data_IF_981461911591
#
_entry.id   IF_981461911591
#
_cell.length_a   1.000
_cell.length_b   1.000
_cell.length_c   1.000
_cell.angle_alpha   90.00
_cell.angle_beta   90.00
_cell.angle_gamma   90.00
#
_symmetry.space_group_name_H-M   'P 1'
#
loop_
_entity.id
_entity.type
_entity.pdbx_description
1 polymer ?
#
# COMPACT_ATOMS: atom_id res chain seq x y z
N UNK A 1 -4.29 4.20 24.98
CA UNK A 1 -3.26 4.47 24.67
C UNK A 1 -1.81 3.35 24.56
N UNK A 2 -0.88 2.97 24.22
CA UNK A 2 0.03 2.13 24.54
C UNK A 2 1.27 2.87 23.30
N UNK A 3 2.25 3.23 23.92
CA UNK A 3 3.55 3.72 22.98
C UNK A 3 4.90 2.95 23.11
N UNK A 4 5.25 2.18 22.78
CA UNK A 4 6.98 1.23 22.90
C UNK A 4 6.94 0.26 21.76
N UNK A 5 8.07 -0.59 22.10
CA UNK A 5 7.82 -1.87 21.18
C UNK A 5 7.64 -2.97 22.00
N UNK A 6 7.03 -4.21 21.57
CA UNK A 6 6.93 -4.93 22.22
C UNK A 6 7.58 -6.45 21.93
N UNK A 7 8.52 -7.05 22.92
CA UNK A 7 9.00 -8.66 22.20
C UNK A 7 8.58 -9.23 23.35
N UNK A 8 8.28 -10.46 22.72
CA UNK A 8 8.40 -12.07 23.43
C UNK A 8 9.54 -12.80 23.63
N UNK A 9 9.81 -13.00 25.01
CA UNK A 9 10.71 -13.99 25.36
C UNK A 9 10.89 -15.20 23.91
N UNK A 10 12.17 -15.35 23.60
CA UNK A 10 12.07 -16.58 22.64
C UNK A 10 12.34 -17.92 23.21
N UNK A 11 11.59 -17.88 25.07
CA UNK A 11 11.28 -18.80 25.20
C UNK A 11 10.31 -19.69 24.90
N UNK A 12 10.39 -21.27 24.52
CA UNK A 12 9.55 -22.03 23.71
C UNK A 12 8.08 -22.31 24.35
N UNK A 13 7.77 -21.25 25.50
CA UNK A 13 6.50 -21.76 25.24
C UNK A 13 5.86 -20.37 25.92
N UNK A 14 6.20 -19.57 25.46
CA UNK A 14 5.56 -17.55 26.18
C UNK A 14 4.46 -17.10 24.68
N UNK A 15 3.30 -17.28 25.42
CA UNK A 15 2.52 -16.58 24.14
C UNK A 15 1.82 -15.65 24.95
N UNK A 16 1.20 -14.03 23.73
CA UNK A 16 1.58 -13.05 23.94
C UNK A 16 0.40 -12.90 23.88
N UNK A 17 -0.75 -12.41 24.25
CA UNK A 17 -2.47 -11.92 23.62
C UNK A 17 -1.74 -10.32 23.81
N UNK A 18 -2.06 -9.89 22.44
CA UNK A 18 -2.23 -8.42 22.57
C UNK A 18 -3.34 -8.13 22.08
N UNK A 19 -4.87 -7.53 22.86
CA UNK A 19 -5.91 -6.97 22.47
C UNK A 19 -5.83 -5.42 22.69
N UNK A 20 -6.18 -4.64 21.77
CA UNK A 20 -6.98 -3.57 21.11
C UNK A 20 -8.20 -3.51 21.16
N UNK A 21 -8.89 -2.44 22.10
CA UNK A 21 -10.51 -2.32 21.58
C UNK A 21 -10.45 -1.27 22.34
N UNK A 22 -11.83 -0.44 22.06
CA UNK A 22 -12.14 0.73 21.85
C UNK A 22 -11.36 2.12 21.70
N UNK A 23 -11.39 2.30 20.42
CA UNK A 23 -10.82 2.95 19.90
C UNK A 23 -8.84 3.63 20.64
N UNK A 24 -8.29 1.80 21.33
CA UNK A 24 -7.23 2.06 21.09
C UNK A 24 -6.10 2.06 20.03
N UNK A 25 -5.23 2.49 20.95
CA UNK A 25 -4.25 3.13 19.95
C UNK A 25 -2.41 2.70 20.15
N UNK A 26 -1.92 1.81 19.64
CA UNK A 26 -0.70 1.30 19.64
C UNK A 26 0.53 1.64 18.82
N UNK A 27 0.96 2.69 19.13
CA UNK A 27 2.15 3.27 18.90
C UNK A 27 3.85 2.63 18.71
N UNK A 28 3.97 2.10 17.38
CA UNK A 28 5.01 0.62 18.13
C UNK A 28 6.36 2.23 17.28
N UNK A 29 7.62 1.70 18.05
CA UNK A 29 8.78 2.90 18.23
C UNK A 29 10.04 1.92 17.49
N UNK A 30 9.82 0.48 17.17
CA UNK A 30 11.04 -0.46 17.18
C UNK A 30 10.36 -1.47 16.52
N UNK A 31 11.25 -2.59 15.98
CA UNK A 31 10.97 -3.64 15.36
C UNK A 31 10.11 -4.09 17.02
N UNK A 32 9.10 -5.19 16.65
CA UNK A 32 8.20 -5.49 17.52
C UNK A 32 7.76 -6.92 17.28
N UNK A 33 7.86 -7.37 18.37
CA UNK A 33 7.60 -9.23 18.10
C UNK A 33 6.25 -9.74 19.26
N UNK A 34 5.02 -10.33 18.96
CA UNK A 34 3.96 -10.37 19.53
C UNK A 34 3.22 -12.14 18.92
N UNK A 35 2.65 -13.07 19.91
CA UNK A 35 2.54 -14.18 19.63
C UNK A 35 0.93 -13.95 18.71
N UNK A 36 -0.08 -13.34 19.63
CA UNK A 36 -1.25 -12.88 19.00
C UNK A 36 -1.53 -11.79 19.14
N UNK A 37 -2.10 -10.21 17.99
CA UNK A 37 -2.58 -9.91 17.78
C UNK A 37 -4.40 -9.46 17.40
N UNK A 38 -4.89 -9.14 18.09
CA UNK A 38 -6.56 -8.41 18.12
C UNK A 38 -6.79 -6.94 17.85
N UNK A 39 -7.00 -6.37 17.02
CA UNK A 39 -7.18 -5.10 16.44
C UNK A 39 -9.05 -4.80 16.55
N UNK A 40 -9.26 -4.29 17.55
CA UNK A 40 -11.13 -4.24 17.46
C UNK A 40 -11.18 -2.67 17.28
N UNK A 41 -11.75 -2.11 16.60
CA UNK A 41 -12.14 -0.58 16.35
C UNK A 41 -10.81 0.36 16.83
N UNK A 42 -9.73 -0.50 16.26
CA UNK A 42 -8.30 0.50 17.37
C UNK A 42 -7.29 0.68 16.12
N UNK A 43 -6.41 1.04 16.91
CA UNK A 43 -5.64 1.49 15.49
C UNK A 43 -4.07 0.98 15.94
N UNK A 44 -2.94 0.25 14.78
CA UNK A 44 -1.60 0.27 15.32
C UNK A 44 -1.15 1.00 14.50
N UNK A 45 -0.17 2.09 14.71
CA UNK A 45 1.19 2.77 14.32
C UNK A 45 2.09 2.26 13.94
N UNK A 46 2.63 1.50 13.12
CA UNK A 46 3.81 0.72 12.89
C UNK A 46 4.60 2.22 12.42
N UNK A 47 6.08 2.12 13.17
CA UNK A 47 7.11 3.07 13.08
C UNK A 47 6.54 4.71 12.72
N UNK A 48 5.64 4.97 13.97
CA UNK A 48 5.70 6.45 13.85
C UNK A 48 6.98 7.28 13.79
N UNK A 49 7.15 7.47 12.80
CA UNK A 49 8.33 8.52 12.77
C UNK A 49 7.44 10.18 12.99
N UNK A 50 7.96 11.23 13.97
CA UNK A 50 8.18 12.06 14.43
C UNK A 50 8.73 12.78 12.82
N UNK A 51 8.57 12.23 11.63
CA UNK A 51 9.27 12.81 10.35
C UNK A 51 10.63 12.92 10.46
N UNK A 52 11.50 12.32 10.25
CA UNK A 52 12.83 12.48 9.39
C UNK A 52 13.35 10.89 9.48
N UNK A 53 14.09 10.03 8.44
CA UNK A 53 14.68 8.97 8.05
C UNK A 53 14.81 8.38 8.84
N UNK A 54 13.75 7.39 9.40
CA UNK A 54 13.82 6.89 10.41
C UNK A 54 13.38 5.25 9.44
N UNK A 55 14.18 4.26 9.43
CA UNK A 55 14.39 2.85 9.21
C UNK A 55 13.03 2.24 9.19
N UNK A 56 12.99 1.66 8.45
CA UNK A 56 11.29 0.31 8.61
C UNK A 56 11.24 0.15 9.40
N UNK A 57 10.04 -0.45 9.80
CA UNK A 57 10.08 -1.11 10.99
C UNK A 57 9.23 -2.26 10.86
N UNK A 58 9.58 -3.15 11.56
CA UNK A 58 8.60 -4.63 11.28
C UNK A 58 7.74 -4.88 12.86
N UNK A 59 6.63 -5.09 12.48
CA UNK A 59 5.62 -5.96 13.26
C UNK A 59 5.87 -7.48 12.80
N UNK A 60 6.29 -7.96 13.40
CA UNK A 60 5.95 -9.73 13.57
C UNK A 60 4.88 -10.29 14.62
N UNK A 61 4.02 -10.95 14.38
CA UNK A 61 2.96 -11.87 14.98
C UNK A 61 2.75 -13.51 14.43
N UNK A 62 3.90 -13.76 15.63
CA UNK A 62 4.05 -15.42 15.75
C UNK A 62 3.47 -16.10 15.01
N UNK A 63 2.04 -15.82 15.56
CA UNK A 63 0.73 -16.90 15.50
C UNK A 63 -0.34 -15.95 14.84
N UNK A 64 -1.20 -15.44 15.36
CA UNK A 64 -2.88 -15.14 14.78
C UNK A 64 -2.77 -14.16 14.44
N UNK A 65 -3.61 -13.27 13.47
CA UNK A 65 -4.06 -12.32 13.88
C UNK A 65 -5.98 -11.80 13.24
N UNK A 66 -6.45 -11.04 14.42
CA UNK A 66 -7.35 -10.76 14.12
C UNK A 66 -7.79 -9.51 13.68
N UNK A 67 -8.52 -9.53 12.81
CA UNK A 67 -9.06 -7.28 12.83
C UNK A 67 -10.28 -7.46 12.42
N UNK A 68 -10.90 -6.79 13.75
CA UNK A 68 -12.08 -6.12 13.09
C UNK A 68 -12.31 -4.76 13.06
N UNK A 69 -12.70 -4.20 11.82
CA UNK A 69 -12.46 -3.20 11.36
C UNK A 69 -11.72 -2.32 12.10
N UNK A 70 -10.15 -2.92 12.60
CA UNK A 70 -8.81 -2.42 13.16
C UNK A 70 -8.32 -1.61 11.84
N UNK A 71 -7.55 -0.60 12.62
CA UNK A 71 -6.11 0.36 11.45
C UNK A 71 -4.93 -0.03 11.31
N UNK A 72 -3.88 -0.88 10.77
CA UNK A 72 -3.04 -0.89 10.04
C UNK A 72 -2.06 0.78 10.00
N UNK A 73 -1.36 1.60 10.40
CA UNK A 73 -1.16 2.43 9.90
C UNK A 73 0.50 2.54 9.55
N UNK A 74 0.86 1.99 8.13
CA UNK A 74 2.34 1.78 7.95
C UNK A 74 3.09 3.09 7.03
N UNK A 75 4.41 2.92 7.13
CA UNK A 75 4.46 4.38 6.28
C UNK A 75 5.66 3.50 5.42
N UNK A 76 5.53 3.80 3.80
CA UNK A 76 6.15 3.44 3.06
C UNK A 76 6.48 4.19 1.63
N UNK A 77 7.84 3.97 1.72
CA UNK A 77 8.14 4.92 0.08
C UNK A 77 7.71 5.04 -0.78
N UNK A 78 6.86 5.30 -1.67
CA UNK A 78 6.17 5.26 -2.80
C UNK A 78 7.20 4.97 -3.80
N UNK A 79 7.41 3.91 -4.59
CA UNK A 79 8.11 3.82 -5.65
C UNK A 79 7.88 2.73 -6.33
N UNK A 80 9.13 1.95 -6.69
CA UNK A 80 9.16 0.55 -7.61
C UNK A 80 9.21 -0.82 -6.32
N UNK A 81 9.21 -1.81 -6.58
CA UNK A 81 8.81 -2.65 -5.80
C UNK A 81 9.97 -3.26 -4.89
N UNK A 82 11.32 -2.39 -5.13
CA UNK A 82 12.15 -2.20 -3.95
C UNK A 82 11.96 -1.57 -3.44
N UNK A 83 11.09 -0.80 -2.52
CA UNK A 83 10.95 0.75 -2.00
C UNK A 83 10.83 0.50 -0.46
N UNK A 84 11.37 1.29 0.16
CA UNK A 84 11.57 0.55 1.81
C UNK A 84 10.11 1.01 2.18
N UNK A 85 10.23 0.05 2.93
CA UNK A 85 8.16 0.04 3.65
C UNK A 85 8.33 -0.53 4.87
N UNK A 86 7.57 -0.40 6.16
CA UNK A 86 7.08 -0.91 7.36
C UNK A 86 6.78 -2.03 6.61
N UNK A 87 6.50 -3.06 7.69
CA UNK A 87 6.13 -4.33 7.43
C UNK A 87 5.25 -5.33 8.37
N UNK A 88 4.31 -5.89 7.80
CA UNK A 88 3.62 -6.46 9.13
C UNK A 88 3.67 -8.41 8.56
N UNK A 89 4.19 -8.88 9.33
CA UNK A 89 4.74 -10.41 9.09
C UNK A 89 3.77 -11.31 10.18
N UNK A 90 3.27 -11.92 9.32
CA UNK A 90 2.24 -12.91 10.18
C UNK A 90 2.20 -14.53 9.84
N UNK A 91 3.04 -14.85 11.23
CA UNK A 91 3.58 -16.54 10.65
C UNK A 91 2.24 -17.61 10.61
N UNK A 92 0.96 -16.67 11.59
CA UNK A 92 -0.20 -17.89 11.38
C UNK A 92 -1.30 -17.27 10.65
N UNK A 93 -2.69 -17.10 11.26
CA UNK A 93 -3.68 -17.39 10.34
C UNK A 93 -3.74 -15.65 10.26
N UNK A 94 -5.14 -15.16 9.40
CA UNK A 94 -5.64 -14.13 9.69
C UNK A 94 -7.38 -14.22 9.19
N UNK A 95 -7.75 -13.19 10.43
CA UNK A 95 -9.65 -13.42 10.02
C UNK A 95 -9.77 -12.20 10.12
N UNK A 96 -11.17 -11.86 9.77
CA UNK A 96 -11.65 -10.49 9.90
C UNK A 96 -11.24 -8.93 8.74
N UNK A 97 -11.81 -8.05 8.85
CA UNK A 97 -11.45 -6.88 7.98
C UNK A 97 -10.55 -5.71 8.86
N UNK A 98 -9.44 -5.78 8.42
CA UNK A 98 -8.88 -4.26 8.79
C UNK A 98 -8.51 -3.31 7.43
N UNK A 99 -8.36 -2.11 8.04
CA UNK A 99 -8.17 -0.77 7.16
C UNK A 99 -6.63 -1.05 6.98
N UNK A 100 -6.10 -0.93 5.98
CA UNK A 100 -4.90 -0.10 6.05
C UNK A 100 -4.78 1.30 5.42
N UNK A 101 -4.18 2.02 6.54
CA UNK A 101 -3.52 3.38 5.92
C UNK A 101 -1.97 3.51 6.06
N UNK A 102 -1.83 4.19 4.56
CA UNK A 102 0.03 3.92 3.46
C UNK A 102 0.44 5.69 3.90
N UNK A 103 0.77 5.95 4.58
CA UNK A 103 1.76 7.38 4.59
C UNK A 103 2.78 7.41 3.62
N UNK A 104 2.97 8.19 2.75
CA UNK A 104 4.41 7.85 1.75
C UNK A 104 5.10 8.80 2.29
N UNK A 105 6.07 8.17 2.58
CA UNK A 105 7.93 8.54 2.93
C UNK A 105 8.46 8.75 2.63
N UNK A 106 8.47 9.80 1.47
CA UNK A 106 9.28 9.96 0.35
C UNK A 106 9.66 10.05 -0.57
N UNK A 107 8.50 8.94 -1.24
CA UNK A 107 8.93 8.47 -2.37
C UNK A 107 8.17 9.26 -3.15
N UNK A 108 8.61 9.45 -4.20
CA UNK A 108 8.35 10.39 -5.44
C UNK A 108 7.38 9.13 -6.40
N UNK A 109 7.36 8.44 -6.10
CA UNK A 109 6.20 7.59 -7.57
C UNK A 109 6.95 6.78 -8.39
N UNK A 110 7.15 5.82 -8.40
CA UNK A 110 7.67 4.72 -9.49
C UNK A 110 6.33 3.38 -10.26
N UNK A 111 6.80 2.98 -11.03
CA UNK A 111 5.82 1.43 -11.86
C UNK A 111 6.39 0.39 -11.11
N UNK A 112 5.71 -0.14 -10.65
CA UNK A 112 5.58 -1.09 -9.92
C UNK A 112 5.07 -2.82 -10.69
N UNK A 113 6.30 -3.68 -10.42
CA UNK A 113 5.93 -4.97 -11.21
C UNK A 113 5.32 -5.84 -10.65
N UNK A 114 5.59 -6.04 -10.04
CA UNK A 114 5.31 -7.42 -8.54
C UNK A 114 4.15 -6.83 -7.78
N UNK A 115 4.45 -5.07 -7.11
CA UNK A 115 4.41 -4.90 -5.73
C UNK A 115 5.08 -4.72 -4.35
N UNK A 116 4.99 -3.52 -4.26
CA UNK A 116 5.37 -3.30 -2.77
C UNK A 116 5.10 -4.06 -1.45
N UNK A 117 5.30 -5.15 -0.92
CA UNK A 117 5.00 -6.00 -0.14
C UNK A 117 4.93 -5.52 1.06
N UNK A 118 3.95 -5.67 1.79
CA UNK A 118 3.54 -4.66 3.51
C UNK A 118 2.76 -5.31 4.14
N UNK A 119 2.43 -6.44 3.96
CA UNK A 119 1.80 -7.81 4.65
C UNK A 119 2.16 -8.79 4.63
N UNK A 120 3.04 -9.90 4.68
CA UNK A 120 3.57 -10.76 4.60
C UNK A 120 2.45 -12.13 5.68
N UNK A 121 2.05 -13.15 5.08
CA UNK A 121 1.24 -14.30 5.64
C UNK A 121 1.55 -15.40 5.47
N UNK A 122 2.26 -16.35 6.16
CA UNK A 122 2.37 -17.69 6.25
C UNK A 122 1.20 -18.83 5.93
N UNK A 123 0.16 -18.38 7.15
CA UNK A 123 -0.75 -19.29 7.44
C UNK A 123 -2.01 -18.85 6.34
N UNK A 124 -3.11 -19.22 6.80
CA UNK A 124 -4.28 -18.76 6.44
C UNK A 124 -4.61 -17.59 6.18
N UNK A 125 -4.65 -16.82 4.71
CA UNK A 125 -4.83 -15.54 4.73
C UNK A 125 -6.48 -14.85 4.66
N UNK A 126 -7.11 -15.25 5.62
CA UNK A 126 -8.60 -15.60 5.26
C UNK A 126 -9.12 -13.91 5.93
N UNK A 127 -8.26 -13.45 6.12
CA UNK A 127 -8.67 -11.99 6.77
C UNK A 127 -8.82 -10.72 5.87
N UNK A 128 -9.19 -10.06 5.76
CA UNK A 128 -9.34 -9.02 4.46
C UNK A 128 -8.86 -7.35 4.77
N UNK A 129 -7.69 -6.73 3.78
CA UNK A 129 -7.31 -5.66 4.17
C UNK A 129 -7.48 -5.01 2.99
N UNK A 130 -8.29 -3.53 3.19
CA UNK A 130 -8.99 -2.64 3.02
C UNK A 130 -8.03 -1.96 2.80
N UNK A 131 -8.16 -0.93 2.12
CA UNK A 131 -7.24 0.17 1.61
C UNK A 131 -7.93 1.38 1.98
N UNK A 132 -7.52 2.03 3.46
CA UNK A 132 -8.11 3.34 4.22
C UNK A 132 -8.82 4.71 3.52
N UNK A 133 -7.59 4.99 2.70
CA UNK A 133 -7.75 6.19 1.79
C UNK A 133 -6.76 5.65 0.36
N UNK A 134 -6.81 7.19 -0.58
CA UNK A 134 -5.98 7.13 -1.54
C UNK A 134 -4.40 7.13 -1.49
N UNK A 135 -3.65 5.96 -1.89
CA UNK A 135 -2.42 5.58 -1.65
C UNK A 135 -1.67 6.25 -3.12
N UNK A 136 -1.26 7.24 -3.33
CA UNK A 136 0.04 8.17 -4.29
C UNK A 136 0.79 8.80 -4.11
N UNK A 137 1.66 8.48 -5.17
CA UNK A 137 3.49 9.54 -5.50
C UNK A 137 3.40 9.99 -6.37
N UNK A 138 3.74 10.73 -6.69
CA UNK A 138 3.80 11.41 -8.29
C UNK A 138 2.85 11.54 -8.94
N UNK A 139 2.81 10.50 -10.48
CA UNK A 139 1.60 10.33 -11.05
C UNK A 139 1.28 9.50 -10.74
N UNK A 140 1.32 8.61 -9.92
CA UNK A 140 1.19 6.96 -9.90
C UNK A 140 0.01 7.00 -8.80
N UNK A 141 -0.85 6.34 -8.74
CA UNK A 141 -1.50 5.78 -7.88
C UNK A 141 -1.60 3.99 -7.22
N UNK A 142 -1.78 4.38 -6.14
CA UNK A 142 -0.90 2.71 -5.72
C UNK A 142 -2.52 2.18 -5.11
N UNK A 143 -2.62 0.84 -5.55
CA UNK A 143 -3.72 0.00 -5.20
C UNK A 143 -3.30 -1.27 -4.09
N UNK A 144 -4.08 -1.49 -3.03
CA UNK A 144 -4.02 -2.65 -2.12
C UNK A 144 -4.41 -3.99 -2.84
N UNK A 145 -3.64 -4.81 -3.15
CA UNK A 145 -4.40 -6.17 -3.91
C UNK A 145 -3.39 -7.63 -3.10
N UNK A 146 -4.11 -8.21 -2.70
CA UNK A 146 -3.80 -9.94 -2.18
C UNK A 146 -3.18 -10.34 -3.28
N UNK A 147 -1.61 -11.01 -3.09
CA UNK A 147 -0.70 -11.62 -4.11
C UNK A 147 -0.36 -10.65 -5.27
N UNK A 148 0.52 -10.78 -6.23
CA UNK A 148 0.68 -10.38 -7.23
C UNK A 148 0.92 -10.71 -8.54
N UNK A 149 1.63 -10.47 -9.47
CA UNK A 149 1.35 -10.75 -10.96
C UNK A 149 1.96 -12.34 -11.26
N UNK A 150 2.71 -13.13 -10.14
CA UNK A 150 3.80 -14.10 -10.28
C UNK A 150 2.94 -15.35 -9.09
N UNK A 151 2.05 -14.99 -8.76
CA UNK A 151 1.41 -15.68 -8.01
C UNK A 151 0.47 -15.72 -7.33
N UNK A 152 -0.53 -16.84 -6.95
CA UNK A 152 -1.64 -16.91 -6.15
C UNK A 152 -0.99 -16.96 -4.32
N UNK A 153 -0.11 -16.29 -4.05
CA UNK A 153 0.40 -16.03 -2.35
C UNK A 153 -0.92 -15.32 -1.55
N UNK A 154 -0.29 -15.37 -0.56
CA UNK A 154 -1.40 -14.88 0.67
C UNK A 154 -0.88 -13.50 1.34
N UNK A 155 -0.02 -13.31 0.58
CA UNK A 155 0.52 -11.43 0.62
C UNK A 155 0.26 -10.69 0.27
N UNK A 156 0.26 -9.42 1.11
CA UNK A 156 -0.64 -8.32 0.37
C UNK A 156 0.17 -7.16 -0.33
N UNK A 157 0.28 -6.35 -1.08
CA UNK A 157 1.11 -5.41 -1.89
C UNK A 157 0.04 -4.59 -2.02
N UNK A 158 1.08 -2.81 -2.23
CA UNK A 158 0.84 -1.99 -3.14
C UNK A 158 1.39 -1.65 -4.59
N UNK A 159 0.44 -1.94 -5.36
CA UNK A 159 0.44 -2.05 -6.49
C UNK A 159 0.11 -0.69 -7.51
N UNK A 160 0.35 -0.41 -8.61
CA UNK A 160 0.25 0.28 -9.17
C UNK A 160 -0.36 0.29 -11.00
N UNK A 161 -0.47 -0.83 -11.04
CA UNK A 161 -0.94 -1.06 -12.26
C UNK A 161 -2.39 -2.12 -11.96
N UNK A 162 -3.04 -2.16 -13.77
CA UNK A 162 -4.59 -2.58 -13.71
C UNK A 162 -4.04 -4.02 -13.63
N UNK A 163 -4.22 -5.05 -12.58
CA UNK A 163 -4.49 -6.44 -13.09
C UNK A 163 -5.17 -6.42 -14.03
N UNK A 164 -4.58 -7.32 -15.33
CA UNK A 164 -5.37 -7.87 -15.98
C UNK A 164 -6.40 -9.16 -15.58
N UNK A 165 -7.29 -8.59 -15.45
CA UNK A 165 -8.76 -10.11 -15.22
C UNK A 165 -8.62 -10.60 -16.63
N UNK A 166 -7.30 -11.88 -15.70
CA UNK A 166 -7.24 -13.20 -16.22
C UNK A 166 -8.18 -13.97 -17.41
N UNK A 167 -8.67 -13.05 -18.40
CA UNK A 167 -9.75 -13.57 -19.36
C UNK A 167 -9.59 -15.36 -19.83
N UNK A 168 -10.19 -16.04 -19.63
CA UNK A 168 -10.00 -17.22 -20.78
C UNK A 168 -9.16 -17.94 -20.59
N UNK A 169 -9.37 -19.33 -20.04
CA UNK A 169 -8.31 -20.07 -20.18
C UNK A 169 -8.86 -20.72 -21.50
N UNK A 170 -8.13 -19.98 -22.82
CA UNK A 170 -8.59 -20.76 -24.27
C UNK A 170 -7.19 -22.10 -24.12
N UNK A 171 -7.85 -22.97 -24.35
CA UNK A 171 -7.05 -24.61 -24.20
C UNK A 171 -6.37 -24.70 -25.74
N UNK A 172 -5.35 -23.49 -26.14
CA UNK A 172 -4.74 -23.78 -27.65
C UNK A 172 -3.17 -22.93 -27.38
N UNK A 173 -2.29 -23.72 -27.55
CA UNK A 173 -1.21 -22.99 -27.92
C UNK A 173 -0.86 -21.99 -28.91
N UNK A 174 -0.88 -21.07 -28.57
CA UNK A 174 0.19 -19.75 -29.22
C UNK A 174 0.75 -18.93 -28.20
N UNK A 175 1.72 -18.32 -27.78
CA UNK A 175 2.08 -17.29 -27.34
C UNK A 175 1.99 -16.30 -27.25
N UNK A 176 0.78 -15.83 -26.48
CA UNK A 176 -0.39 -14.53 -26.41
C UNK A 176 1.00 -13.65 -25.95
N UNK A 177 0.89 -12.12 -26.63
CA UNK A 177 1.70 -11.35 -26.49
C UNK A 177 1.91 -10.82 -25.02
N UNK A 178 2.64 -10.89 -24.16
CA UNK A 178 2.24 -10.65 -22.56
C UNK A 178 2.28 -8.90 -22.25
N UNK A 179 1.19 -8.59 -22.52
CA UNK A 179 0.73 -7.19 -22.80
C UNK A 179 1.17 -6.59 -21.42
N UNK A 180 2.30 -5.83 -21.30
CA UNK A 180 2.48 -5.14 -20.42
C UNK A 180 1.90 -4.78 -19.42
N UNK A 181 1.41 -4.62 -17.74
CA UNK A 181 0.41 -4.11 -17.01
C UNK A 181 0.34 -2.88 -17.32
N UNK A 182 -0.81 -2.08 -17.15
CA UNK A 182 -0.59 -0.90 -17.71
C UNK A 182 -1.07 0.25 -16.74
N UNK A 183 0.08 0.96 -16.52
CA UNK A 183 0.07 1.61 -14.93
C UNK A 183 -1.48 2.54 -14.60
N UNK A 184 -2.17 2.70 -13.38
CA UNK A 184 -2.71 3.16 -12.65
C UNK A 184 -2.17 5.00 -12.45
N UNK A 185 -1.92 5.50 -13.24
CA UNK A 185 -2.19 7.11 -13.21
C UNK A 185 -3.09 7.72 -12.76
N UNK A 186 -2.83 8.96 -12.05
CA UNK A 186 -3.56 9.55 -10.71
C UNK A 186 -4.63 10.62 -12.27
N UNK A 187 -5.37 10.87 -12.04
CA UNK A 187 -6.59 11.43 -12.78
C UNK A 187 -6.12 12.68 -12.91
N UNK A 188 -5.87 13.36 -11.88
CA UNK A 188 -5.29 14.77 -12.13
C UNK A 188 -4.18 15.12 -12.88
N UNK A 189 -3.23 13.78 -12.94
CA UNK A 189 -2.15 14.18 -14.41
C UNK A 189 -2.34 14.73 -15.98
N UNK A 190 -3.79 13.68 -16.50
CA UNK A 190 -4.14 14.26 -17.52
C UNK A 190 -5.12 15.42 -17.15
N UNK A 191 -5.12 16.49 -16.51
CA UNK A 191 -5.62 17.46 -16.37
C UNK A 191 -4.39 18.54 -16.49
N UNK A 192 -3.61 18.44 -15.64
CA UNK A 192 -1.90 19.08 -15.58
C UNK A 192 -2.23 19.11 -17.54
N UNK A 193 -1.73 18.17 -17.72
CA UNK A 193 -1.14 18.62 -19.65
C UNK A 193 -1.83 18.86 -20.08
N UNK A 194 -3.29 18.78 -19.94
CA UNK A 194 -4.31 19.34 -20.69
C UNK A 194 -4.36 21.12 -20.50
N UNK A 195 -4.12 21.38 -19.49
CA UNK A 195 -4.12 22.42 -18.96
C UNK A 195 -3.05 23.06 -19.42
N UNK A 196 -1.56 22.55 -19.29
CA UNK A 196 -0.27 22.95 -19.92
C UNK A 196 -0.54 23.25 -21.57
N UNK A 197 -1.34 22.20 -21.90
CA UNK A 197 -1.22 22.15 -23.67
C UNK A 197 -2.06 23.21 -24.26
N UNK A 198 -3.42 23.66 -23.19
CA UNK A 198 -4.03 24.89 -23.08
C UNK A 198 -3.52 26.24 -23.63
N UNK A 199 -2.60 26.27 -22.02
CA UNK A 199 -1.80 27.48 -21.81
C UNK A 199 -0.77 27.68 -22.66
N UNK A 200 -0.51 26.84 -23.30
CA UNK A 200 0.47 27.06 -24.57
C UNK A 200 -0.37 27.43 -25.96
N UNK A 201 -1.19 26.69 -26.17
CA UNK A 201 -2.11 27.35 -27.66
C UNK A 201 -2.75 28.33 -26.84
N UNK A 202 -2.80 29.19 -26.11
CA UNK A 202 -3.26 30.72 -25.73
C UNK A 202 -2.85 31.40 -26.01
N UNK A 203 -1.56 31.40 -26.08
CA UNK A 203 -0.86 32.42 -26.65
C UNK A 203 -0.14 32.61 -27.93
N UNK A 204 -0.59 31.18 -28.98
CA UNK A 204 -0.38 31.47 -30.63
C UNK A 204 -1.54 32.24 -31.38
N UNK A 205 -1.62 33.49 -30.30
CA UNK A 205 -2.41 34.44 -31.56
C UNK A 205 -1.84 34.75 -32.57
N UNK A 206 -1.95 34.53 -33.80
CA UNK A 206 -1.81 35.05 -35.02
C UNK A 206 -1.28 36.53 -34.89
N UNK A 207 -1.08 37.23 -36.05
CA UNK A 207 -0.45 38.55 -36.00
C UNK A 207 -1.72 38.72 -36.56
N UNK A 208 -2.34 38.61 -37.30
CA UNK A 208 -3.46 39.13 -37.98
C UNK A 208 -5.14 38.69 -36.72
N UNK A 209 -4.84 38.32 -35.66
CA UNK A 209 -6.05 37.98 -34.75
C UNK A 209 -5.72 39.22 -33.19
N UNK A 210 -4.68 39.90 -33.96
CA UNK A 210 -4.12 40.75 -32.92
C UNK A 210 -4.50 42.24 -33.34
N UNK A 211 -4.84 42.30 -35.01
CA UNK A 211 -5.00 43.21 -35.48
C UNK A 211 -6.84 43.94 -35.69
N UNK A 212 -7.78 43.05 -35.04
CA UNK A 212 -8.94 43.58 -34.94
C UNK A 212 -9.39 44.54 -36.49
N UNK A 213 -10.48 43.45 -36.90
CA UNK A 213 -10.63 44.34 -37.82
C UNK A 213 -10.75 45.89 -37.85
N UNK A 214 -9.99 46.54 -38.79
CA UNK A 214 -10.18 48.15 -39.17
C UNK A 214 -11.22 48.21 -40.09
N UNK A 215 -12.64 48.27 -39.17
CA UNK A 215 -13.97 48.86 -40.62
C UNK A 215 -13.47 50.17 -40.71
#
# INVERSE_FOLDING_TARGET
>A
KITGSANISTDVNTHTYLSLSDNSTWDIKADSTVSNLTVDNSTVYISRADGRDVEPTRLTITENYVGNNGVLHLRTELGDDNSATDKVVINGNTSGTTRVKVTNAGGSGAYTLNGIEIISVEGESNGEFIKDSRIFAGAYEYSLTRGNTEATNKNWYLTNFLATSGGETNSGGSSAPTVAPTPVLRLEAGSYVANLAAANTLFVMRLNDRAGEMR
#
